data_IF_767560296718
#
_entry.id   IF_767560296718
#
_cell.length_a   1.000
_cell.length_b   1.000
_cell.length_c   1.000
_cell.angle_alpha   90.00
_cell.angle_beta   90.00
_cell.angle_gamma   90.00
#
_symmetry.space_group_name_H-M   'P 1'
#
loop_
_entity.id
_entity.type
_entity.pdbx_description
1 polymer ?
#
# COMPACT_ATOMS: atom_id res chain seq x y z
N UNK A 1 -9.71 11.94 13.47
CA UNK A 1 -9.59 10.49 12.82
C UNK A 1 -7.44 10.02 12.80
N UNK A 2 -7.01 9.35 13.41
CA UNK A 2 -5.80 8.84 13.06
C UNK A 2 -5.25 8.11 11.49
N UNK A 3 -4.51 9.24 10.47
CA UNK A 3 -4.12 8.60 9.34
C UNK A 3 -2.33 7.31 9.39
N UNK A 4 -2.74 6.52 9.12
CA UNK A 4 -1.90 5.62 9.38
C UNK A 4 -1.29 5.29 7.66
N UNK A 5 -0.24 5.28 7.39
CA UNK A 5 0.97 4.07 6.63
C UNK A 5 1.26 2.95 6.74
N UNK A 6 0.95 1.78 5.72
CA UNK A 6 1.38 0.47 5.83
C UNK A 6 2.12 0.24 4.91
N UNK A 7 3.87 0.58 4.50
CA UNK A 7 4.43 -0.24 3.31
C UNK A 7 4.90 -1.02 4.07
N UNK A 8 6.40 -1.73 2.75
CA UNK A 8 7.32 -2.36 2.75
C UNK A 8 7.57 -2.95 1.94
N UNK A 9 8.51 -3.97 1.61
CA UNK A 9 8.75 -4.76 0.24
C UNK A 9 8.02 -5.84 -0.34
N UNK A 10 8.22 -6.19 -1.49
CA UNK A 10 7.46 -7.25 -2.03
C UNK A 10 7.74 -8.16 -0.94
N UNK A 11 6.54 -9.04 -1.03
CA UNK A 11 6.65 -10.26 0.15
C UNK A 11 7.08 -10.08 1.84
N UNK A 12 7.21 -8.97 2.04
CA UNK A 12 7.60 -8.57 3.60
C UNK A 12 6.01 -9.19 4.46
N UNK A 13 4.78 -9.47 4.14
CA UNK A 13 4.22 -9.80 5.02
C UNK A 13 3.56 -8.43 5.32
N UNK A 14 2.55 -7.67 3.99
CA UNK A 14 2.12 -6.11 4.27
C UNK A 14 0.46 -6.85 4.54
N UNK A 15 -0.11 -7.91 3.32
CA UNK A 15 -1.07 -8.25 3.62
C UNK A 15 -1.79 -8.84 5.17
N UNK A 16 -0.87 -9.42 5.17
CA UNK A 16 -1.24 -10.24 6.67
C UNK A 16 -1.37 -9.41 7.70
N UNK A 17 -0.43 -8.49 7.98
CA UNK A 17 -0.53 -7.17 8.44
C UNK A 17 -2.14 -6.38 8.58
N UNK A 18 -2.18 -6.01 7.28
CA UNK A 18 -3.56 -5.55 7.26
C UNK A 18 -4.61 -6.45 7.42
N UNK A 19 -4.39 -7.73 7.21
CA UNK A 19 -5.50 -8.45 7.69
C UNK A 19 -5.55 -8.07 9.16
N UNK A 20 -4.67 -8.51 10.18
CA UNK A 20 -4.74 -8.16 11.15
C UNK A 20 -5.28 -7.51 12.06
N UNK A 21 -4.91 -5.73 11.50
CA UNK A 21 -5.27 -4.60 11.61
C UNK A 21 -7.14 -4.24 11.18
N UNK A 22 -7.34 -4.68 10.01
CA UNK A 22 -8.49 -4.99 9.99
C UNK A 22 -9.50 -5.64 10.83
N UNK A 23 -9.03 -7.02 11.68
CA UNK A 23 -9.69 -7.48 12.74
C UNK A 23 -9.65 -6.93 13.79
N UNK A 24 -8.82 -5.85 14.04
CA UNK A 24 -8.59 -4.34 14.97
C UNK A 24 -9.73 -3.89 14.99
N UNK A 25 -10.41 -3.49 14.20
CA UNK A 25 -11.41 -2.44 13.53
C UNK A 25 -10.66 -1.26 12.72
N UNK A 26 -9.96 -1.29 12.41
CA UNK A 26 -9.30 -0.45 11.36
C UNK A 26 -9.72 -0.26 10.34
N UNK A 27 -10.12 0.88 9.24
CA UNK A 27 -10.72 1.35 8.27
C UNK A 27 -9.15 0.87 7.26
N UNK A 28 -9.34 0.11 6.52
CA UNK A 28 -8.12 -0.30 5.75
C UNK A 28 -8.45 0.19 3.94
N UNK A 29 -7.74 1.40 3.72
CA UNK A 29 -7.66 1.67 2.05
C UNK A 29 -5.85 0.79 1.47
N UNK A 30 -6.14 -0.01 0.66
CA UNK A 30 -5.20 -0.78 0.05
C UNK A 30 -4.98 0.15 -1.40
N UNK A 31 -4.56 0.75 -1.82
CA UNK A 31 -4.18 1.81 -3.10
C UNK A 31 -3.76 1.03 -4.06
N UNK A 32 -3.04 0.00 -4.18
CA UNK A 32 -2.86 -0.97 -5.16
C UNK A 32 -4.64 -1.53 -5.71
N UNK A 33 -5.23 -2.08 -4.73
CA UNK A 33 -6.64 -2.02 -5.28
C UNK A 33 -7.48 -0.94 -5.92
N UNK A 34 -7.02 0.52 -5.45
CA UNK A 34 -7.88 1.45 -5.88
C UNK A 34 -7.61 2.00 -6.98
N UNK A 35 -5.71 1.46 -7.58
CA UNK A 35 -5.20 2.02 -9.01
C UNK A 35 -5.66 0.85 -9.55
N UNK A 36 -5.92 -0.65 -9.49
CA UNK A 36 -6.65 -1.27 -10.42
C UNK A 36 -8.01 -0.59 -10.59
N UNK A 37 -8.81 -0.53 -9.80
CA UNK A 37 -10.09 0.23 -10.10
C UNK A 37 -9.71 2.00 -11.28
N UNK A 38 -9.23 2.66 -10.76
CA UNK A 38 -8.62 3.44 -11.63
C UNK A 38 -8.37 3.40 -13.09
N UNK A 39 -8.05 2.33 -13.40
CA UNK A 39 -7.80 1.74 -15.31
C UNK A 39 -8.76 1.02 -15.56
N UNK A 40 -10.19 0.50 -15.01
CA UNK A 40 -11.50 -0.51 -15.49
C UNK A 40 -11.75 1.11 -15.96
N UNK A 41 -12.62 -0.01 -17.15
CA UNK A 41 -13.48 0.74 -18.40
C UNK A 41 -14.44 1.56 -17.83
N UNK A 42 -14.46 3.26 -18.11
CA UNK A 42 -14.90 4.13 -17.82
C UNK A 42 -14.72 4.58 -16.08
N UNK A 43 -13.13 4.25 -15.72
CA UNK A 43 -12.76 5.18 -14.95
C UNK A 43 -11.67 6.31 -15.05
N UNK A 44 -11.39 7.09 -13.87
CA UNK A 44 -10.74 8.42 -14.37
C UNK A 44 -9.61 7.97 -14.73
N UNK A 45 -8.40 6.90 -14.92
CA UNK A 45 -7.51 6.62 -15.50
C UNK A 45 -7.77 5.98 -17.07
N UNK A 46 -8.57 5.33 -16.98
CA UNK A 46 -8.83 4.44 -18.86
C UNK A 46 -8.09 4.81 -20.02
N UNK A 47 -9.03 5.92 -20.63
CA UNK A 47 -8.43 6.49 -21.74
C UNK A 47 -6.99 7.12 -21.79
N UNK A 48 -7.11 7.65 -20.62
CA UNK A 48 -5.16 8.03 -20.81
C UNK A 48 -3.92 7.06 -20.84
N UNK A 49 -4.70 6.06 -20.01
CA UNK A 49 -3.82 4.81 -20.14
C UNK A 49 -3.94 4.24 -21.46
N UNK A 50 -5.12 3.90 -22.05
CA UNK A 50 -5.84 3.17 -23.30
C UNK A 50 -4.46 3.87 -24.16
N UNK A 51 -4.75 5.80 -24.33
CA UNK A 51 -4.32 6.34 -25.18
C UNK A 51 -2.69 6.52 -25.66
N UNK A 52 -2.41 5.80 -23.99
CA UNK A 52 -0.42 6.44 -24.06
C UNK A 52 -0.31 4.87 -24.41
N UNK A 53 -0.14 3.73 -24.01
CA UNK A 53 0.08 2.27 -24.00
C UNK A 53 -0.61 1.74 -25.37
N UNK A 54 -1.83 2.29 -26.30
CA UNK A 54 -2.49 2.03 -27.27
C UNK A 54 -3.22 0.41 -26.74
N UNK A 55 -4.10 0.27 -27.69
CA UNK A 55 -5.65 -0.61 -27.46
C UNK A 55 -4.53 -1.80 -27.24
N UNK A 56 -3.29 -2.60 -27.77
CA UNK A 56 -2.55 -3.93 -27.35
C UNK A 56 -2.50 -4.11 -26.21
N UNK A 57 -3.24 -3.23 -25.41
CA UNK A 57 -3.22 -3.82 -23.75
C UNK A 57 -4.73 -4.37 -23.21
N UNK A 58 -5.23 -4.23 -23.91
CA UNK A 58 -6.70 -4.38 -24.14
C UNK A 58 -7.02 -6.26 -23.80
N UNK A 59 -7.82 -6.49 -23.18
CA UNK A 59 -8.54 -7.75 -23.28
C UNK A 59 -9.72 -7.82 -24.12
N UNK A 60 -9.96 -8.97 -24.89
CA UNK A 60 -11.13 -8.87 -25.70
C UNK A 60 -12.57 -8.01 -25.06
N UNK A 61 -12.88 -8.10 -23.70
CA UNK A 61 -14.34 -7.52 -23.22
C UNK A 61 -13.54 -5.48 -22.94
N UNK A 62 -12.62 -5.40 -23.47
CA UNK A 62 -11.90 -3.98 -23.45
C UNK A 62 -11.47 -3.75 -22.10
N UNK A 63 -11.24 -4.53 -20.74
CA UNK A 63 -10.21 -4.30 -19.73
C UNK A 63 -9.15 -4.45 -20.20
N UNK A 64 -8.12 -3.34 -18.93
CA UNK A 64 -7.21 -3.54 -19.17
C UNK A 64 -6.05 -5.01 -19.21
N UNK A 65 -5.37 -5.77 -19.16
CA UNK A 65 -4.57 -6.84 -19.43
C UNK A 65 -3.76 -5.98 -18.56
N UNK A 66 -3.26 -6.22 -17.43
CA UNK A 66 -2.43 -6.00 -16.85
C UNK A 66 -1.09 -6.70 -16.64
N UNK A 67 -1.20 -8.09 -17.14
CA UNK A 67 0.17 -8.75 -17.46
C UNK A 67 0.50 -7.66 -18.65
N UNK A 68 0.14 -7.89 -19.63
CA UNK A 68 0.57 -6.91 -20.85
C UNK A 68 1.18 -5.44 -20.56
N UNK A 69 0.50 -5.09 -19.53
CA UNK A 69 0.96 -3.60 -19.49
C UNK A 69 1.96 -3.53 -18.71
N UNK A 70 2.01 -4.70 -17.53
CA UNK A 70 3.35 -4.80 -16.91
C UNK A 70 4.25 -5.15 -17.37
N UNK A 71 4.07 -5.87 -18.54
CA UNK A 71 5.49 -6.72 -19.24
C UNK A 71 5.94 -5.09 -19.68
N UNK A 72 5.35 -4.25 -20.51
CA UNK A 72 5.14 -2.94 -21.41
C UNK A 72 6.42 -1.77 -20.17
N UNK A 73 5.94 -1.64 -18.83
CA UNK A 73 6.15 -1.20 -18.21
C UNK A 73 7.10 -1.09 -17.43
N UNK A 74 7.41 -2.35 -16.79
CA UNK A 74 8.52 -3.36 -16.16
C UNK A 74 9.93 -3.01 -17.10
N UNK A 75 9.69 -3.49 -18.16
CA UNK A 75 10.95 -2.87 -19.13
C UNK A 75 11.19 -2.16 -19.18
N UNK A 76 10.58 -0.84 -18.90
CA UNK A 76 11.35 0.02 -19.81
C UNK A 76 10.85 1.77 -18.82
N UNK A 77 11.65 1.87 -17.22
CA UNK A 77 11.65 3.00 -16.50
C UNK A 77 10.68 4.13 -17.04
N UNK A 78 10.94 4.88 -17.98
CA UNK A 78 10.39 6.26 -18.80
C UNK A 78 8.55 5.78 -18.76
N UNK A 79 8.74 4.50 -19.35
CA UNK A 79 6.94 4.02 -19.35
C UNK A 79 6.36 3.72 -18.28
N UNK A 80 7.13 3.25 -17.33
CA UNK A 80 6.94 3.30 -15.81
C UNK A 80 6.38 4.68 -14.67
N UNK A 81 7.53 5.51 -15.27
CA UNK A 81 7.19 7.00 -15.08
C UNK A 81 5.51 7.69 -15.62
N UNK A 82 5.76 6.74 -16.59
CA UNK A 82 4.89 7.63 -17.22
C UNK A 82 3.05 7.30 -17.08
N UNK A 83 3.26 5.88 -16.81
CA UNK A 83 2.18 5.21 -15.96
C UNK A 83 1.73 5.68 -14.88
N UNK A 84 2.62 5.86 -14.07
CA UNK A 84 2.60 5.99 -12.22
C UNK A 84 2.01 8.06 -12.88
N UNK A 85 2.54 8.22 -13.75
CA UNK A 85 1.72 9.73 -13.39
C UNK A 85 0.51 10.38 -14.07
N UNK A 86 -0.21 8.94 -15.14
CA UNK A 86 -1.38 8.83 -15.40
C UNK A 86 -2.29 8.66 -14.11
N UNK A 87 -1.96 7.64 -13.33
CA UNK A 87 -2.35 6.53 -12.34
C UNK A 87 -2.62 7.36 -11.02
N UNK A 88 -1.25 7.93 -10.54
CA UNK A 88 -1.36 8.21 -9.46
C UNK A 88 -2.36 9.51 -8.62
N UNK A 89 -2.89 10.46 -9.68
CA UNK A 89 -3.77 11.83 -9.30
C UNK A 89 -4.59 10.92 -8.64
N UNK A 90 -6.00 10.14 -9.81
CA UNK A 90 -6.64 9.80 -9.50
C UNK A 90 -7.06 8.87 -8.19
N UNK A 91 -5.92 8.43 -8.00
CA UNK A 91 -5.99 7.16 -6.75
C UNK A 91 -5.49 8.37 -5.53
N UNK A 92 -5.10 8.92 -5.63
CA UNK A 92 -4.55 9.86 -4.21
C UNK A 92 -5.82 10.65 -4.23
N UNK A 93 -7.22 11.17 -5.00
CA UNK A 93 -8.17 11.93 -5.20
C UNK A 93 -9.08 10.94 -4.36
N UNK A 94 -8.80 9.85 -5.03
CA UNK A 94 -10.11 8.64 -4.17
C UNK A 94 -10.01 8.46 -2.88
N UNK A 95 -8.07 8.17 -2.71
CA UNK A 95 -7.98 7.91 -1.41
C UNK A 95 -8.69 8.93 -0.59
N UNK A 96 -7.74 9.96 -0.69
CA UNK A 96 -8.62 11.50 0.12
C UNK A 96 -10.11 11.71 0.72
N UNK A 97 -10.80 10.98 -0.77
CA UNK A 97 -12.48 11.38 -0.46
C UNK A 97 -12.57 9.78 0.14
N UNK A 98 -12.20 8.89 0.44
CA UNK A 98 -12.57 7.87 1.35
C UNK A 98 -12.01 8.05 2.53
N UNK A 99 -11.04 8.54 2.73
CA UNK A 99 -10.64 9.52 4.42
C UNK A 99 -11.61 9.94 4.59
N UNK A 100 -11.86 10.96 3.78
CA UNK A 100 -12.86 12.16 4.26
C UNK A 100 -14.43 11.26 4.69
N UNK A 101 -14.63 10.75 3.91
CA UNK A 101 -15.79 10.23 4.37
C UNK A 101 -15.64 9.28 5.50
N UNK A 102 -14.91 8.40 5.73
CA UNK A 102 -14.18 7.56 7.22
C UNK A 102 -14.33 8.85 8.43
N UNK A 103 -13.48 9.89 8.38
CA UNK A 103 -13.46 11.12 9.30
C UNK A 103 -14.55 11.44 9.72
N UNK A 104 -15.95 11.74 8.48
CA UNK A 104 -16.87 12.31 8.76
C UNK A 104 -18.04 11.58 9.56
N UNK A 105 -17.88 9.67 9.16
CA UNK A 105 -18.45 8.81 10.23
C UNK A 105 -18.16 8.70 11.22
N UNK A 106 -16.85 8.37 11.58
CA UNK A 106 -15.88 7.86 12.72
C UNK A 106 -14.78 8.77 13.01
N UNK A 107 -15.15 10.25 13.54
CA UNK A 107 -14.09 11.29 13.78
C UNK A 107 -12.77 10.66 14.32
N UNK A 108 -12.23 9.64 15.12
CA UNK A 108 -11.63 8.88 15.75
C UNK A 108 -11.48 7.69 15.53
N UNK A 109 -11.61 6.83 14.39
CA UNK A 109 -10.84 6.40 13.81
C UNK A 109 -10.04 5.96 13.23
N UNK A 110 -9.32 4.68 12.73
CA UNK A 110 -7.78 4.54 12.68
C UNK A 110 -7.85 4.16 11.32
N UNK A 111 -7.80 5.34 10.59
CA UNK A 111 -7.55 4.69 8.67
C UNK A 111 -6.12 4.31 8.59
N UNK A 112 -6.06 3.15 7.88
CA UNK A 112 -4.32 2.99 6.92
C UNK A 112 -4.46 3.07 5.66
N UNK A 113 -3.95 3.22 5.14
CA UNK A 113 -3.58 3.40 3.69
C UNK A 113 -2.33 1.97 3.73
N UNK A 114 -2.35 1.44 2.69
CA UNK A 114 -1.67 0.24 2.39
C UNK A 114 -1.44 0.59 1.41
N UNK A 115 0.02 0.54 0.76
CA UNK A 115 0.40 0.66 -0.56
C UNK A 115 2.32 -0.23 -0.22
N UNK A 116 2.43 -0.45 -1.44
CA UNK A 116 4.03 -1.16 -1.25
C UNK A 116 5.20 0.20 -1.79
N UNK A 117 5.05 1.38 -2.75
CA UNK A 117 5.52 2.43 -2.84
C UNK A 117 4.84 3.48 -2.38
N UNK A 118 4.35 3.77 -1.30
CA UNK A 118 4.14 5.03 -0.29
C UNK A 118 4.58 6.08 -0.20
N UNK A 119 5.99 5.58 -0.03
CA UNK A 119 7.01 6.52 0.16
C UNK A 119 7.86 6.73 -1.24
N UNK A 120 7.68 6.20 -2.15
CA UNK A 120 8.10 6.79 -3.61
C UNK A 120 7.30 7.73 -4.23
N UNK A 121 5.97 7.15 -3.95
CA UNK A 121 5.24 8.63 -3.85
C UNK A 121 4.89 9.12 -3.35
N UNK A 122 5.86 9.54 -2.56
CA UNK A 122 5.41 10.42 -1.60
C UNK A 122 4.19 10.85 -0.48
N UNK A 123 3.81 9.80 -0.42
CA UNK A 123 2.30 9.73 0.44
C UNK A 123 2.61 9.92 1.71
N UNK A 124 3.75 9.08 2.09
CA UNK A 124 3.75 9.46 3.66
C UNK A 124 3.93 10.73 4.22
N UNK A 125 4.21 11.64 3.49
CA UNK A 125 3.76 13.46 4.60
C UNK A 125 2.43 13.33 4.65
N UNK A 126 1.58 12.50 4.24
CA UNK A 126 0.17 13.39 4.41
C UNK A 126 -0.55 12.00 5.52
N UNK A 127 0.51 11.42 6.17
CA UNK A 127 0.54 10.43 7.01
C UNK A 127 0.54 10.53 8.31
N UNK A 128 0.07 10.49 9.95
CA UNK A 128 0.40 10.65 10.99
C UNK A 128 1.42 9.86 11.92
N UNK A 129 1.28 8.53 11.15
CA UNK A 129 2.25 8.00 11.42
C UNK A 129 2.97 6.84 10.04
N UNK A 130 4.04 6.43 9.80
CA UNK A 130 4.52 5.44 8.86
C UNK A 130 4.67 4.16 9.83
N UNK A 131 4.11 2.77 8.89
CA UNK A 131 4.77 1.25 9.86
C UNK A 131 4.89 1.25 8.64
N UNK A 132 6.21 0.37 8.73
CA UNK A 132 6.98 -0.44 7.83
C UNK A 132 6.76 -2.16 8.17
N UNK A 133 6.50 -3.02 7.25
CA UNK A 133 6.75 -4.51 7.41
C UNK A 133 8.21 -4.97 6.58
N UNK A 134 8.44 -5.76 7.07
CA UNK A 134 9.72 -6.56 6.68
C UNK A 134 10.04 -7.85 7.29
N UNK A 135 10.80 -8.05 6.20
CA UNK A 135 11.28 -10.02 6.61
C UNK A 135 12.88 -9.72 6.18
N UNK A 136 13.58 -11.13 5.95
CA UNK A 136 14.37 -11.11 5.05
C UNK A 136 14.64 -11.35 4.09
N UNK A 137 15.83 -10.67 3.24
CA UNK A 137 15.75 -10.78 1.91
C UNK A 137 16.01 -12.10 1.35
N UNK A 138 16.13 -13.44 1.94
CA UNK A 138 15.85 -14.75 1.49
C UNK A 138 14.77 -15.10 1.99
N UNK A 139 14.10 -14.54 2.71
CA UNK A 139 12.26 -15.09 2.84
C UNK A 139 11.04 -14.42 2.01
N UNK A 140 12.04 -13.01 1.48
CA UNK A 140 10.84 -12.28 0.50
C UNK A 140 11.35 -13.21 -0.99
N UNK A 141 12.40 -13.71 -1.16
CA UNK A 141 12.62 -14.59 -2.50
C UNK A 141 11.65 -16.10 -2.68
N UNK A 142 11.72 -16.68 -0.90
CA UNK A 142 11.20 -17.78 -0.71
C UNK A 142 9.56 -17.50 -1.00
N UNK A 143 9.36 -16.47 -0.49
CA UNK A 143 8.09 -16.64 -0.34
C UNK A 143 7.25 -15.99 -1.98
N UNK A 144 8.17 -15.60 -2.77
CA UNK A 144 7.92 -14.95 -4.13
C UNK A 144 7.77 -16.62 -5.34
N UNK A 145 8.66 -17.24 -4.55
CA UNK A 145 9.24 -18.42 -5.59
C UNK A 145 8.04 -19.77 -5.03
N UNK A 146 7.63 -19.83 -3.80
CA UNK A 146 6.75 -20.67 -3.50
C UNK A 146 5.57 -20.53 -4.35
N UNK A 147 5.30 -21.73 -5.09
CA UNK A 147 3.80 -22.17 -5.63
C UNK A 147 2.68 -22.90 -5.04
N UNK A 148 2.71 -22.69 -3.55
CA UNK A 148 1.76 -23.73 -2.61
C UNK A 148 0.83 -22.80 -2.76
N UNK A 149 -0.58 -23.11 -2.70
CA UNK A 149 -1.83 -22.44 -2.57
C UNK A 149 -2.05 -21.20 -2.21
N UNK A 150 -1.67 -20.42 -3.44
CA UNK A 150 -2.49 -19.02 -3.72
C UNK A 150 -1.65 -17.86 -2.81
N UNK A 151 -0.83 -18.36 -2.29
CA UNK A 151 0.24 -17.18 -1.35
C UNK A 151 1.66 -16.85 -2.07
N UNK A 152 2.20 -17.71 -3.08
CA UNK A 152 2.96 -17.63 -3.72
C UNK A 152 2.76 -17.32 -5.47
N UNK A 153 3.60 -16.55 -5.88
CA UNK A 153 4.09 -16.00 -7.08
C UNK A 153 3.98 -16.85 -8.78
N UNK A 154 5.04 -17.58 -7.89
CA UNK A 154 5.12 -18.80 -8.94
C UNK A 154 6.60 -18.61 -9.45
N UNK A 155 7.26 -17.58 -9.38
CA UNK A 155 8.64 -16.82 -9.98
C UNK A 155 9.69 -17.54 -9.73
N UNK A 156 10.74 -16.92 -10.83
CA UNK A 156 11.82 -17.61 -10.77
C UNK A 156 12.63 -16.76 -9.82
N UNK A 157 13.88 -17.56 -8.67
CA UNK A 157 14.49 -16.84 -7.89
C UNK A 157 15.23 -15.62 -8.63
N UNK A 158 15.18 -15.44 -9.86
CA UNK A 158 15.63 -14.12 -10.97
C UNK A 158 14.62 -13.37 -10.33
N UNK A 159 13.56 -13.56 -11.31
CA UNK A 159 12.66 -12.93 -11.11
C UNK A 159 11.90 -12.07 -9.93
N UNK A 160 11.95 -13.13 -8.90
CA UNK A 160 12.00 -12.42 -7.68
C UNK A 160 12.99 -11.41 -7.39
N UNK A 161 13.90 -11.24 -7.70
CA UNK A 161 15.42 -10.47 -7.54
C UNK A 161 14.75 -9.27 -7.88
N UNK A 162 14.15 -9.41 -9.31
CA UNK A 162 14.53 -8.32 -10.41
C UNK A 162 13.10 -7.21 -9.98
N UNK A 163 12.41 -7.93 -9.18
CA UNK A 163 10.99 -7.22 -8.39
C UNK A 163 11.68 -6.67 -7.17
N UNK A 164 12.42 -7.27 -6.24
CA UNK A 164 12.99 -6.62 -4.90
C UNK A 164 13.68 -5.48 -5.37
N UNK A 165 14.87 -5.87 -6.59
CA UNK A 165 15.27 -4.42 -6.84
C UNK A 165 14.39 -3.14 -7.37
N UNK A 166 13.83 -3.47 -8.10
CA UNK A 166 12.53 -2.27 -8.71
C UNK A 166 11.87 -2.24 -7.60
N UNK A 167 12.43 -2.03 -6.51
CA UNK A 167 11.24 -0.61 -5.37
C UNK A 167 12.89 -0.41 -4.25
N UNK A 168 12.14 0.77 -3.56
CA UNK A 168 13.23 1.22 -2.45
C UNK A 168 13.69 -0.26 -1.54
N UNK A 169 14.85 -0.07 -1.06
CA UNK A 169 15.42 -1.08 -0.72
C UNK A 169 14.69 -1.17 0.95
N UNK A 170 14.39 -2.11 1.54
CA UNK A 170 13.33 -2.31 2.44
C UNK A 170 14.17 -1.91 3.58
N UNK A 171 15.65 -1.78 3.73
CA UNK A 171 16.47 -0.76 4.91
C UNK A 171 16.04 0.39 5.11
N UNK A 172 16.28 1.28 3.93
CA UNK A 172 15.92 2.45 3.32
C UNK A 172 14.80 3.12 4.00
N UNK A 173 13.41 1.71 3.62
CA UNK A 173 12.21 2.07 4.36
C UNK A 173 12.03 2.47 5.84
N UNK A 174 12.73 1.04 6.19
CA UNK A 174 13.12 1.77 7.74
C UNK A 174 13.72 2.44 8.72
N UNK A 175 14.31 3.08 7.96
CA UNK A 175 15.11 4.41 8.42
C UNK A 175 13.79 5.13 8.37
N UNK A 176 12.63 4.99 7.66
CA UNK A 176 11.98 6.50 7.81
C UNK A 176 10.70 5.88 8.35
N UNK A 177 10.40 4.77 9.07
CA UNK A 177 9.70 4.33 9.67
C UNK A 177 9.31 5.09 11.00
N UNK A 178 7.93 5.38 11.48
CA UNK A 178 7.37 5.97 13.02
C UNK A 178 7.41 4.65 13.83
N UNK A 179 7.33 3.37 12.75
CA UNK A 179 7.34 1.93 13.70
C UNK A 179 7.27 0.94 12.80
N UNK A 180 7.78 -0.50 13.21
CA UNK A 180 7.91 -1.72 12.47
C UNK A 180 7.63 -3.00 13.00
N UNK A 181 7.09 -3.30 12.02
CA UNK A 181 6.52 -5.05 12.03
C UNK A 181 7.33 -5.92 11.80
N UNK A 182 8.12 -7.01 12.50
CA UNK A 182 9.22 -7.96 11.92
C UNK A 182 7.99 -8.98 11.85
N UNK A 183 8.23 -9.72 9.91
CA UNK A 183 7.62 -10.61 9.90
C UNK A 183 8.52 -11.30 9.40
N UNK A 184 9.53 -11.52 9.61
CA UNK A 184 10.49 -12.80 9.81
C UNK A 184 10.13 -13.91 10.56
N UNK A 185 9.48 -13.43 11.78
CA UNK A 185 9.20 -15.01 12.72
C UNK A 185 7.76 -15.33 12.26
N UNK A 186 7.66 -16.18 13.13
CA UNK A 186 6.09 -16.80 13.28
C UNK A 186 5.00 -15.80 12.97
N UNK A 187 4.10 -16.28 12.63
CA UNK A 187 2.67 -15.69 12.28
C UNK A 187 1.95 -14.92 14.05
N UNK A 188 2.43 -16.08 15.09
CA UNK A 188 1.84 -15.56 16.41
C UNK A 188 2.82 -14.02 16.52
N UNK A 189 4.24 -14.32 16.72
CA UNK A 189 5.28 -13.13 17.07
C UNK A 189 4.38 -11.79 16.02
N UNK A 190 4.02 -11.99 14.30
CA UNK A 190 3.26 -11.13 14.05
C UNK A 190 2.41 -10.13 14.62
N UNK A 191 1.46 -11.16 15.12
CA UNK A 191 0.23 -10.86 15.80
C UNK A 191 0.61 -10.13 17.11
N UNK A 192 1.53 -10.58 18.05
CA UNK A 192 1.82 -9.36 19.04
C UNK A 192 2.07 -8.05 19.05
N UNK A 193 3.27 -8.31 17.74
CA UNK A 193 3.73 -6.62 17.48
C UNK A 193 2.88 -5.92 16.85
N UNK A 194 1.50 -6.62 16.28
CA UNK A 194 0.24 -5.82 15.51
C UNK A 194 -0.80 -4.94 16.87
N UNK A 195 -0.98 -6.35 17.67
CA UNK A 195 -1.50 -5.96 18.82
C UNK A 195 -0.82 -4.50 19.71
N UNK A 196 0.28 -5.03 20.05
CA UNK A 196 1.23 -3.79 20.46
C UNK A 196 1.38 -2.44 19.87
N UNK A 197 1.19 -2.47 18.84
CA UNK A 197 1.27 -1.26 17.55
C UNK A 197 0.07 -0.71 17.83
N UNK A 198 -0.91 -1.72 17.48
CA UNK A 198 -2.54 -0.86 17.81
C UNK A 198 -2.98 -0.60 19.01
N UNK A 199 -2.40 -0.65 20.02
CA UNK A 199 -2.37 0.24 21.06
C UNK A 199 -1.60 1.18 21.21
N UNK A 200 -0.55 1.64 20.46
CA UNK A 200 0.18 2.61 20.67
C UNK A 200 -0.60 3.81 19.31
N UNK A 201 -1.37 3.16 18.68
CA UNK A 201 -2.09 4.00 17.36
C UNK A 201 -3.07 4.66 18.07
N UNK A 202 -4.04 3.59 19.14
CA UNK A 202 -5.32 4.20 19.80
C UNK A 202 -4.70 5.29 20.72
N UNK A 203 -3.36 5.38 21.51
CA UNK A 203 -3.15 6.36 22.55
C UNK A 203 -2.85 7.47 21.85
N UNK A 204 -2.32 7.62 20.22
CA UNK A 204 -2.13 9.07 19.44
C UNK A 204 -2.84 9.17 19.23
N UNK A 205 -4.31 8.16 18.60
CA UNK A 205 -5.52 8.67 18.44
C UNK A 205 -6.31 9.85 19.30
N UNK A 206 -6.21 9.34 20.36
CA UNK A 206 -6.88 9.72 21.56
C UNK A 206 -6.24 11.47 21.67
N UNK A 207 -4.81 11.46 21.76
CA UNK A 207 -4.04 12.85 22.22
C UNK A 207 -4.19 13.66 21.12
N UNK A 208 -4.33 13.10 19.94
CA UNK A 208 -4.61 13.94 18.79
C UNK A 208 -6.06 14.43 18.90
N UNK A 209 -6.81 13.80 19.14
CA UNK A 209 -8.34 13.89 19.64
C UNK A 209 -8.75 15.31 20.24
N UNK A 210 -7.81 15.27 21.67
CA UNK A 210 -7.75 16.55 22.90
C UNK A 210 -7.20 17.49 22.02
N UNK A 211 -6.30 17.36 21.45
CA UNK A 211 -5.47 18.97 20.53
C UNK A 211 -6.46 19.60 19.78
N UNK A 212 -7.00 18.53 19.43
CA UNK A 212 -8.43 19.37 18.03
C UNK A 212 -9.65 19.94 18.80
N UNK A 213 -10.10 19.44 20.15
CA UNK A 213 -10.81 19.80 20.87
C UNK A 213 -11.01 21.01 21.41
N UNK A 214 -9.41 20.72 22.32
CA UNK A 214 -8.70 22.02 22.91
C UNK A 214 -8.27 23.46 21.83
N UNK A 215 -8.59 23.06 20.52
CA UNK A 215 -8.03 24.39 19.86
C UNK A 215 -9.38 24.89 19.46
N UNK A 216 -10.35 23.98 19.25
CA UNK A 216 -12.05 24.50 18.52
C UNK A 216 -12.33 25.29 19.64
N UNK A 217 -12.18 25.51 21.09
CA UNK A 217 -13.02 26.02 22.13
C UNK A 217 -12.22 27.32 22.58
N UNK A 218 -11.08 27.33 21.50
CA UNK A 218 -10.36 28.90 22.24
C UNK A 218 -11.03 29.99 20.72
N UNK A 219 -11.92 29.84 19.94
CA UNK A 219 -12.25 30.59 18.75
C UNK A 219 -13.84 30.84 18.99
#
# INVERSE_FOLDING_TARGET
>A
MLRVGLTGGIATGKSTVVAMLRDLGCHVLEADKIAHRMIEPGAAAYDQVVREFGRGILQPDGRVDRQKLGAIVFADQKKLTRLNAIVHPPVLAAQDQQLAAIEQAEPHAIAVVEAALLIEAGYDRKLDCLVVTWCTPEQQIARLTQQEAGAGRGLTAEQARQRIAAQMPVEEKRRMADEEIDCSGSLEHTREQVNALFSRLQKMEAVRSQRFEARGKST
#
